data_IF_573632486350
#
_entry.id   IF_573632486350
#
_cell.length_a   1.000
_cell.length_b   1.000
_cell.length_c   1.000
_cell.angle_alpha   90.00
_cell.angle_beta   90.00
_cell.angle_gamma   90.00
#
_symmetry.space_group_name_H-M   'P 1'
#
loop_
_entity.id
_entity.type
_entity.pdbx_description
1 polymer ?
#
# COMPACT_ATOMS: atom_id res chain seq x y z
N UNK A 1 -28.21 -16.62 -10.00
CA UNK A 1 -28.66 -17.78 -9.14
C UNK A 1 -27.76 -18.39 -8.63
N UNK A 2 -27.78 -18.50 -6.88
CA UNK A 2 -26.51 -18.64 -7.00
C UNK A 2 -26.52 -20.32 -6.99
N UNK A 3 -25.39 -21.08 -7.21
CA UNK A 3 -24.89 -22.09 -7.60
C UNK A 3 -24.81 -23.01 -5.83
N UNK A 4 -25.05 -24.60 -5.74
CA UNK A 4 -24.84 -24.67 -4.41
C UNK A 4 -23.38 -24.63 -3.99
N UNK A 5 -22.20 -24.63 -4.45
CA UNK A 5 -21.40 -24.37 -3.95
C UNK A 5 -20.85 -23.30 -3.48
N UNK A 6 -21.61 -22.40 -4.01
CA UNK A 6 -21.65 -20.93 -3.61
C UNK A 6 -21.65 -20.65 -2.40
N UNK A 7 -23.63 -21.35 -2.32
CA UNK A 7 -24.25 -21.52 -0.86
C UNK A 7 -23.36 -21.47 0.35
N UNK A 8 -22.51 -23.27 -0.09
CA UNK A 8 -22.04 -24.10 0.75
C UNK A 8 -20.11 -23.32 1.47
N UNK A 9 -19.74 -22.52 -0.13
CA UNK A 9 -18.85 -21.63 0.71
C UNK A 9 -18.72 -20.58 1.12
N UNK A 10 -20.03 -19.80 1.50
CA UNK A 10 -20.53 -18.71 1.92
C UNK A 10 -21.07 -19.03 3.65
N UNK A 11 -21.17 -20.11 3.38
CA UNK A 11 -21.95 -20.88 4.67
C UNK A 11 -20.51 -20.62 5.72
N UNK A 12 -20.06 -21.65 5.10
CA UNK A 12 -18.54 -21.67 5.76
C UNK A 12 -17.65 -21.14 6.42
N UNK A 13 -17.61 -19.69 5.13
CA UNK A 13 -17.30 -17.98 5.38
C UNK A 13 -17.94 -17.48 7.10
N UNK A 14 -19.16 -17.28 6.35
CA UNK A 14 -19.72 -17.28 7.97
C UNK A 14 -19.50 -17.61 8.99
N UNK A 15 -19.62 -18.96 9.01
CA UNK A 15 -18.99 -19.48 10.37
C UNK A 15 -17.85 -20.13 11.22
N UNK A 16 -16.66 -20.00 9.75
CA UNK A 16 -15.78 -20.14 9.95
C UNK A 16 -14.45 -19.30 9.98
N UNK A 17 -14.55 -18.35 8.74
CA UNK A 17 -13.80 -17.35 8.08
C UNK A 17 -13.33 -16.03 9.75
N UNK A 18 -12.21 -15.60 9.32
CA UNK A 18 -11.67 -14.72 10.13
C UNK A 18 -12.43 -13.45 9.82
N UNK A 19 -12.69 -12.20 10.60
CA UNK A 19 -13.26 -10.75 10.40
C UNK A 19 -11.44 -10.15 9.80
N UNK A 20 -11.55 -9.43 8.56
CA UNK A 20 -10.45 -9.19 7.44
C UNK A 20 -11.44 -7.64 7.49
N UNK A 21 -9.98 -6.41 8.09
CA UNK A 21 -10.71 -5.06 7.39
C UNK A 21 -10.57 -4.85 6.10
N UNK A 22 -11.18 -4.44 5.24
CA UNK A 22 -10.71 -4.28 3.86
C UNK A 22 -11.15 -2.14 3.10
N UNK A 23 -9.94 -2.00 3.30
CA UNK A 23 -10.76 -0.45 3.33
C UNK A 23 -11.54 0.19 4.27
N UNK A 24 -11.38 -0.27 5.49
CA UNK A 24 -11.88 -0.15 6.82
C UNK A 24 -13.15 -1.07 6.77
N UNK A 25 -13.76 -1.16 5.80
CA UNK A 25 -15.31 -2.09 5.83
C UNK A 25 -14.70 -3.63 6.54
N UNK A 26 -15.54 -4.07 7.64
CA UNK A 26 -15.01 -5.20 7.44
C UNK A 26 -15.61 -6.34 6.41
N UNK A 27 -15.04 -7.56 6.31
CA UNK A 27 -15.51 -9.13 5.21
C UNK A 27 -14.62 -10.18 5.87
N UNK A 28 -15.49 -11.01 6.16
CA UNK A 28 -15.10 -12.64 6.19
C UNK A 28 -13.89 -13.27 5.64
N UNK A 29 -13.23 -13.75 5.92
CA UNK A 29 -12.04 -14.32 4.74
C UNK A 29 -11.34 -15.44 5.61
N UNK A 30 -10.52 -16.56 4.97
CA UNK A 30 -9.57 -17.40 5.08
C UNK A 30 -8.52 -16.91 4.27
N UNK A 31 -7.77 -17.25 5.17
CA UNK A 31 -6.15 -16.57 5.26
C UNK A 31 -4.94 -17.31 5.54
N UNK A 32 -4.28 -17.26 4.64
CA UNK A 32 -3.32 -18.00 4.87
C UNK A 32 -1.67 -17.50 4.25
N UNK A 33 -0.66 -17.46 5.11
CA UNK A 33 0.98 -17.11 5.24
C UNK A 33 1.64 -18.02 3.97
N UNK A 34 1.87 -17.39 3.29
CA UNK A 34 2.50 -17.97 2.40
C UNK A 34 3.99 -18.68 2.67
N UNK A 35 4.54 -19.72 3.42
CA UNK A 35 5.59 -19.89 3.94
C UNK A 35 6.54 -20.09 2.69
N UNK A 36 6.75 -19.64 1.81
CA UNK A 36 7.65 -19.89 0.83
C UNK A 36 9.33 -19.28 0.70
N UNK A 37 10.59 -19.83 1.50
CA UNK A 37 11.62 -19.07 1.44
C UNK A 37 11.64 -17.57 2.48
N UNK A 38 12.23 -16.57 1.93
CA UNK A 38 12.85 -15.30 2.10
C UNK A 38 11.67 -14.91 2.02
N UNK A 39 10.43 -15.30 2.06
CA UNK A 39 8.94 -13.97 2.01
C UNK A 39 7.70 -14.42 3.30
N UNK A 40 7.89 -14.02 4.84
CA UNK A 40 6.86 -13.75 5.30
C UNK A 40 5.65 -12.20 4.95
N UNK A 41 6.63 -11.96 3.50
CA UNK A 41 6.16 -10.59 2.42
C UNK A 41 4.68 -11.01 2.41
N UNK A 42 3.97 -12.46 1.57
CA UNK A 42 3.03 -12.72 1.01
C UNK A 42 2.09 -13.69 1.63
N UNK A 43 0.95 -13.45 1.62
CA UNK A 43 -0.56 -14.08 2.34
C UNK A 43 -1.30 -14.24 0.30
N UNK A 44 -2.08 -15.15 0.83
CA UNK A 44 -3.24 -15.31 0.18
C UNK A 44 -4.54 -15.44 1.06
N UNK A 45 -5.42 -14.72 0.75
CA UNK A 45 -6.73 -14.36 0.92
C UNK A 45 -7.99 -14.72 0.53
N UNK A 46 -9.50 -15.34 0.73
CA UNK A 46 -9.87 -16.20 0.09
C UNK A 46 -11.43 -15.64 0.45
N UNK A 47 -11.91 -14.92 -0.08
CA UNK A 47 -13.23 -14.11 0.25
C UNK A 47 -14.21 -14.45 -0.23
N UNK A 48 -15.56 -13.62 -0.46
CA UNK A 48 -16.61 -14.07 -1.27
C UNK A 48 -16.47 -12.75 -2.80
N UNK A 49 -16.87 -13.36 -3.71
CA UNK A 49 -17.08 -12.32 -4.83
C UNK A 49 -17.09 -10.78 -4.31
N UNK A 50 -16.24 -9.73 -5.40
CA UNK A 50 -16.21 -8.75 -5.38
C UNK A 50 -16.30 -8.07 -3.58
N UNK A 51 -15.56 -8.85 -3.01
CA UNK A 51 -15.27 -8.03 -1.01
C UNK A 51 -13.80 -7.33 -1.26
N UNK A 52 -12.99 -7.98 -2.06
CA UNK A 52 -11.44 -7.26 -2.30
C UNK A 52 -11.19 -6.84 -3.67
N UNK A 53 -10.72 -5.95 -3.85
CA UNK A 53 -10.28 -5.75 -5.70
C UNK A 53 -8.79 -5.32 -5.33
N UNK A 54 -7.93 -5.29 -6.41
CA UNK A 54 -6.75 -5.20 -6.56
C UNK A 54 -6.31 -3.67 -6.07
N UNK A 55 -5.42 -3.50 -5.55
CA UNK A 55 -4.90 -1.90 -4.94
C UNK A 55 -5.71 -1.81 -3.19
N UNK A 56 -6.63 -2.38 -2.81
CA UNK A 56 -6.91 -2.44 -1.58
C UNK A 56 -6.16 -2.98 -0.32
N UNK A 57 -6.41 -1.79 0.57
CA UNK A 57 -5.82 -1.99 1.83
C UNK A 57 -6.32 -3.20 2.58
N UNK A 58 -5.60 -3.84 2.85
CA UNK A 58 -6.25 -5.47 4.08
C UNK A 58 -5.62 -5.30 4.88
N UNK A 59 -6.43 -5.36 6.16
CA UNK A 59 -5.72 -5.65 7.59
C UNK A 59 -6.06 -6.26 8.54
N UNK A 60 -5.47 -7.81 8.98
CA UNK A 60 -5.58 -8.71 9.07
C UNK A 60 -4.73 -8.63 10.71
N UNK A 61 -5.56 -9.00 11.57
CA UNK A 61 -5.02 -8.59 13.20
C UNK A 61 -4.89 -6.68 12.97
N UNK A 62 -3.74 -6.37 12.58
CA UNK A 62 -3.07 -5.39 12.91
C UNK A 62 -1.84 -5.13 11.62
N UNK A 63 -2.05 -6.33 11.05
CA UNK A 63 -0.74 -6.00 10.04
C UNK A 63 -1.46 -5.37 8.55
N UNK A 64 -1.23 -4.70 8.02
CA UNK A 64 -1.46 -4.01 6.78
C UNK A 64 -0.82 -4.61 5.93
N UNK A 65 -1.93 -4.66 4.92
CA UNK A 65 -1.17 -5.62 3.07
C UNK A 65 -1.63 -4.73 2.24
N UNK A 66 -1.35 -5.08 0.82
CA UNK A 66 -1.47 -4.72 -0.23
C UNK A 66 -2.38 -5.75 -0.82
N UNK A 67 -3.55 -5.54 -1.71
CA UNK A 67 -3.91 -6.99 -2.87
C UNK A 67 -3.49 -6.53 -4.04
N UNK A 68 -2.22 -7.58 -4.36
CA UNK A 68 -2.01 -7.20 -5.33
C UNK A 68 -2.45 -7.96 -7.04
N UNK A 69 -2.80 -9.05 -6.86
CA UNK A 69 -3.62 -9.99 -7.72
C UNK A 69 -5.05 -10.18 -7.06
N UNK A 70 -6.09 -9.92 -7.63
CA UNK A 70 -7.59 -10.52 -7.24
C UNK A 70 -7.85 -11.55 -8.03
N UNK A 71 -8.06 -12.67 -8.42
CA UNK A 71 -8.43 -13.74 -9.44
C UNK A 71 -9.84 -13.97 -8.98
N UNK A 72 -10.25 -13.94 -10.09
CA UNK A 72 -12.21 -14.14 -10.20
C UNK A 72 -12.08 -15.70 -11.16
N UNK A 73 -11.97 -16.58 -10.74
CA UNK A 73 -11.80 -17.80 -11.80
C UNK A 73 -13.39 -17.76 -12.43
N UNK A 74 -14.09 -18.23 -13.27
CA UNK A 74 -15.24 -18.31 -13.60
C UNK A 74 -16.40 -19.74 -13.29
N UNK A 75 -15.31 -20.86 -13.04
CA UNK A 75 -15.63 -22.01 -12.36
C UNK A 75 -15.78 -21.82 -10.40
N UNK A 76 -14.80 -20.53 -9.74
CA UNK A 76 -15.12 -20.51 -8.37
C UNK A 76 -15.79 -19.79 -7.73
N UNK A 77 -16.30 -19.75 -6.78
CA UNK A 77 -17.45 -19.14 -5.98
C UNK A 77 -16.97 -18.05 -4.81
N UNK A 78 -15.61 -17.99 -4.94
CA UNK A 78 -14.47 -17.20 -4.34
C UNK A 78 -13.86 -15.89 -4.79
N UNK A 79 -13.34 -14.97 -4.42
CA UNK A 79 -12.07 -14.64 -5.02
C UNK A 79 -10.83 -14.93 -4.02
N UNK A 80 -9.45 -15.28 -5.01
CA UNK A 80 -8.55 -15.64 -4.12
C UNK A 80 -7.36 -14.50 -4.55
N UNK A 81 -7.05 -14.15 -3.49
CA UNK A 81 -6.01 -12.40 -3.54
C UNK A 81 -4.81 -12.83 -3.24
N UNK A 82 -3.96 -12.72 -3.74
CA UNK A 82 -2.79 -12.51 -3.58
C UNK A 82 -2.45 -11.01 -2.89
N UNK A 83 -2.13 -10.95 -1.79
CA UNK A 83 -1.73 -10.07 -0.63
C UNK A 83 -0.18 -9.63 -0.26
N UNK A 84 0.55 -8.62 -0.70
CA UNK A 84 1.75 -8.24 0.06
C UNK A 84 1.49 -7.42 1.54
N UNK A 85 2.82 -8.05 1.92
CA UNK A 85 2.38 -7.30 3.55
C UNK A 85 3.27 -5.22 3.47
N UNK A 86 2.64 -4.91 4.34
CA UNK A 86 3.14 -3.16 3.96
C UNK A 86 4.46 -3.25 5.08
N UNK A 87 5.72 -2.31 4.76
CA UNK A 87 6.73 -2.74 5.04
C UNK A 87 6.95 -1.16 5.31
N UNK A 88 6.53 -0.12 5.14
CA UNK A 88 6.67 1.37 5.36
C UNK A 88 5.49 2.11 6.20
N UNK A 89 5.12 2.84 7.13
CA UNK A 89 4.72 3.70 7.14
C UNK A 89 4.92 4.97 7.25
N UNK A 90 4.28 5.50 5.76
CA UNK A 90 4.48 6.79 5.04
C UNK A 90 3.68 7.86 5.65
N UNK A 91 4.40 9.07 5.87
CA UNK A 91 3.89 10.40 6.53
C UNK A 91 3.99 11.25 5.30
N UNK A 92 2.55 12.32 5.06
CA UNK A 92 2.75 13.37 4.27
C UNK A 92 2.01 14.80 5.14
N UNK A 93 2.40 15.91 4.55
CA UNK A 93 1.69 16.82 5.08
C UNK A 93 0.89 17.23 3.60
N UNK A 94 -0.52 17.04 3.96
CA UNK A 94 -1.12 17.49 3.00
C UNK A 94 -1.99 18.79 3.63
N UNK A 95 -1.04 20.05 2.10
CA UNK A 95 -2.09 21.35 2.41
C UNK A 95 -3.16 22.01 2.04
N UNK A 96 -3.89 22.13 3.23
CA UNK A 96 -5.18 22.35 3.17
C UNK A 96 -5.88 23.18 1.79
N UNK A 97 -6.21 23.09 0.57
CA UNK A 97 -6.47 23.55 -1.09
C UNK A 97 -7.62 24.90 -0.80
N UNK A 98 -8.30 25.20 0.65
CA UNK A 98 -8.83 26.37 1.21
C UNK A 98 -8.26 27.49 1.92
N UNK A 99 -6.94 26.67 2.64
CA UNK A 99 -6.04 27.51 3.89
C UNK A 99 -4.42 26.83 3.68
N UNK A 100 -3.49 27.63 3.30
CA UNK A 100 -2.47 26.82 2.91
C UNK A 100 -1.33 26.93 4.20
N UNK A 101 -1.65 27.98 4.98
CA UNK A 101 -1.19 27.81 6.10
C UNK A 101 -1.34 26.36 7.43
N UNK A 102 -2.76 26.22 6.82
CA UNK A 102 -3.19 24.98 7.37
C UNK A 102 -2.16 23.83 6.42
N UNK A 103 -1.59 22.54 7.25
CA UNK A 103 -1.30 21.04 6.78
C UNK A 103 -1.92 20.15 7.73
N UNK A 104 -2.26 18.99 7.18
CA UNK A 104 -2.65 18.09 8.11
C UNK A 104 -2.24 17.08 7.48
N UNK A 105 -0.95 16.54 9.01
CA UNK A 105 -0.12 15.11 8.51
C UNK A 105 -1.38 13.61 8.64
N UNK A 106 -1.04 13.06 7.63
CA UNK A 106 -1.20 11.62 6.93
C UNK A 106 -0.68 10.84 7.25
N UNK A 107 -1.42 9.74 7.25
CA UNK A 107 -0.55 8.37 7.86
C UNK A 107 -1.19 7.20 6.55
N UNK A 108 -0.15 6.48 5.76
CA UNK A 108 -0.56 5.21 4.75
C UNK A 108 0.68 4.16 4.98
N UNK A 109 -0.09 3.20 5.13
CA UNK A 109 0.37 1.95 4.84
C UNK A 109 1.02 1.52 3.32
N UNK A 110 2.09 1.75 2.81
CA UNK A 110 2.79 1.05 1.83
C UNK A 110 3.68 0.38 1.50
N UNK A 111 4.32 -0.15 0.54
CA UNK A 111 5.23 -1.69 0.06
C UNK A 111 6.05 -0.35 -0.85
N UNK A 112 7.64 -0.15 0.24
CA UNK A 112 8.67 0.39 -0.63
C UNK A 112 9.81 -1.04 -1.19
N UNK A 113 10.85 -1.11 -2.38
CA UNK A 113 11.48 -1.80 -2.29
C UNK A 113 12.81 -0.91 -1.81
N UNK A 114 13.37 -2.00 -1.90
CA UNK A 114 14.86 -1.59 -1.34
C UNK A 114 15.51 -0.11 -2.14
N UNK A 115 16.06 0.71 -0.91
CA UNK A 115 16.65 2.04 -1.64
C UNK A 115 17.72 1.64 -2.52
N UNK A 116 17.64 2.29 -3.67
CA UNK A 116 18.68 2.03 -4.77
C UNK A 116 19.61 3.19 -4.40
N UNK A 117 20.84 3.09 -4.70
CA UNK A 117 21.86 4.08 -4.64
C UNK A 117 22.48 4.06 -6.25
N UNK A 118 22.65 5.39 -6.77
CA UNK A 118 23.58 5.61 -7.69
C UNK A 118 24.28 6.92 -7.57
N UNK A 119 25.14 6.25 -8.30
CA UNK A 119 26.31 7.74 -8.16
C UNK A 119 26.13 8.13 -9.18
N UNK A 120 25.91 9.21 -9.23
CA UNK A 120 26.12 10.28 -10.69
C UNK A 120 27.30 11.24 -10.65
N UNK A 121 28.33 11.00 -11.60
CA UNK A 121 29.54 11.96 -11.66
C UNK A 121 28.89 12.60 -13.26
N UNK A 122 29.35 13.57 -12.50
CA UNK A 122 29.03 15.40 -13.41
C UNK A 122 29.92 15.89 -12.89
N UNK A 123 30.67 15.89 -14.47
CA UNK A 123 32.07 16.95 -14.59
C UNK A 123 33.32 16.03 -13.39
N UNK A 124 33.49 17.00 -12.30
CA UNK A 124 34.16 16.47 -11.22
C UNK A 124 33.64 16.32 -9.84
N UNK A 125 32.39 16.17 -10.06
CA UNK A 125 31.55 15.93 -8.98
C UNK A 125 30.68 14.96 -8.80
N UNK A 126 30.77 14.23 -7.87
CA UNK A 126 29.91 13.09 -7.38
C UNK A 126 29.43 12.90 -6.45
N UNK A 127 28.07 12.97 -6.82
CA UNK A 127 27.23 12.88 -6.08
C UNK A 127 26.31 11.45 -5.83
N UNK A 128 25.93 11.05 -4.65
CA UNK A 128 24.95 9.89 -4.05
C UNK A 128 23.72 10.23 -4.15
N UNK A 129 22.56 10.06 -5.46
CA UNK A 129 21.64 10.21 -5.75
C UNK A 129 20.93 8.50 -4.92
N UNK A 130 20.03 9.01 -3.83
CA UNK A 130 19.15 7.64 -2.83
C UNK A 130 17.53 7.97 -3.78
N UNK A 131 16.92 6.52 -4.56
CA UNK A 131 16.15 6.78 -4.94
C UNK A 131 15.20 5.56 -4.43
N UNK A 132 13.73 5.95 -4.24
CA UNK A 132 12.71 5.10 -3.22
C UNK A 132 12.18 4.58 -4.50
N UNK A 133 11.03 3.74 -4.68
CA UNK A 133 10.00 2.95 -5.05
C UNK A 133 9.02 2.70 -4.20
N UNK A 134 7.89 3.22 -4.03
CA UNK A 134 6.89 3.26 -3.31
C UNK A 134 5.63 3.43 -3.69
N UNK A 135 4.72 2.05 -3.29
CA UNK A 135 3.28 1.68 -3.97
C UNK A 135 2.28 2.10 -2.62
N UNK A 136 1.13 2.58 -2.70
CA UNK A 136 0.69 2.68 -2.09
C UNK A 136 -1.00 2.36 -2.47
N UNK A 137 -2.36 2.25 -1.44
CA UNK A 137 -3.43 2.23 -1.96
C UNK A 137 -4.29 3.17 -2.50
N UNK A 138 -4.96 3.24 -3.44
CA UNK A 138 -5.12 4.50 -4.10
C UNK A 138 -6.31 4.64 -3.89
N UNK A 139 -6.30 5.86 -2.91
CA UNK A 139 -7.88 5.79 -1.98
C UNK A 139 -7.71 7.47 -2.77
N UNK A 140 -8.88 7.96 -2.04
CA UNK A 140 -8.83 9.28 -2.22
C UNK A 140 -8.16 10.58 -1.22
N UNK A 141 -7.48 9.97 -0.51
CA UNK A 141 -6.68 10.84 0.37
C UNK A 141 -4.86 10.60 -0.03
N UNK A 142 -4.78 9.58 -0.58
CA UNK A 142 -3.52 9.29 -1.67
C UNK A 142 -3.44 9.78 -3.19
N UNK A 143 -4.37 10.23 -3.29
CA UNK A 143 -4.77 11.06 -5.17
C UNK A 143 -4.65 12.59 -4.39
N UNK A 144 -4.33 13.18 -3.10
CA UNK A 144 -3.95 14.27 -2.65
C UNK A 144 -2.77 14.54 -2.91
N UNK A 145 -1.40 13.35 -2.87
CA UNK A 145 -0.22 13.33 -2.84
C UNK A 145 0.32 14.14 -4.76
N UNK A 146 1.02 14.81 -4.67
CA UNK A 146 0.93 15.91 -5.37
C UNK A 146 2.63 15.45 -6.18
N UNK A 147 3.26 15.67 -7.53
CA UNK A 147 4.36 15.81 -8.03
C UNK A 147 5.42 16.90 -7.00
N UNK A 148 6.70 16.77 -6.96
CA UNK A 148 7.38 17.14 -5.36
C UNK A 148 6.74 17.20 -4.23
N UNK A 149 5.77 16.99 -3.77
CA UNK A 149 5.20 16.56 -2.66
C UNK A 149 6.44 15.95 -1.60
N UNK A 150 6.46 16.72 -0.47
CA UNK A 150 7.43 15.55 0.29
C UNK A 150 7.04 14.69 1.33
N UNK A 151 7.60 13.07 1.18
CA UNK A 151 7.04 11.94 2.22
C UNK A 151 8.07 11.49 2.83
N UNK A 152 7.53 11.85 4.43
CA UNK A 152 8.77 10.77 5.52
C UNK A 152 8.03 9.43 5.32
N UNK A 153 9.44 9.01 5.41
CA UNK A 153 9.04 7.47 5.36
C UNK A 153 10.76 6.72 5.75
N UNK A 154 10.92 5.42 6.36
CA UNK A 154 11.91 4.58 7.21
C UNK A 154 12.18 5.59 8.31
N UNK A 155 12.93 4.34 9.28
CA UNK A 155 13.13 4.08 10.42
C UNK A 155 14.13 5.81 11.01
N UNK A 156 14.81 6.47 10.17
CA UNK A 156 14.82 8.68 10.48
C UNK A 156 14.23 9.16 10.07
N UNK A 157 12.93 8.99 9.70
CA UNK A 157 11.90 9.85 9.13
C UNK A 157 12.71 10.84 7.76
N UNK A 158 13.51 10.03 6.65
CA UNK A 158 14.42 10.60 5.71
C UNK A 158 13.33 11.22 5.03
N UNK A 159 13.63 12.18 5.00
CA UNK A 159 12.28 13.10 3.66
C UNK A 159 12.57 12.83 2.23
N UNK A 160 11.95 12.36 1.11
CA UNK A 160 11.81 12.21 0.14
C UNK A 160 10.79 12.95 -0.59
N UNK A 161 11.46 13.40 -1.80
CA UNK A 161 10.59 14.25 -2.91
C UNK A 161 9.89 13.16 -3.74
N UNK A 162 9.06 13.36 -3.84
CA UNK A 162 7.86 12.90 -5.43
C UNK A 162 8.53 13.53 -6.82
N UNK A 163 8.97 12.45 -7.60
CA UNK A 163 9.18 12.94 -9.04
C UNK A 163 8.88 12.42 -10.00
N UNK A 164 7.86 11.51 -9.84
CA UNK A 164 6.98 10.58 -10.72
C UNK A 164 6.02 10.38 -10.08
N UNK A 165 4.78 10.10 -10.77
CA UNK A 165 3.24 9.07 -10.27
C UNK A 165 2.44 8.30 -11.00
N UNK A 166 2.50 7.22 -10.78
CA UNK A 166 1.49 6.53 -11.81
C UNK A 166 0.59 5.52 -10.97
N UNK A 167 -1.33 6.03 -11.41
CA UNK A 167 -1.93 5.27 -10.66
C UNK A 167 -2.28 4.18 -11.89
N UNK A 168 -2.19 2.65 -11.33
CA UNK A 168 -2.73 1.50 -11.69
C UNK A 168 -3.17 0.79 -11.20
N UNK A 169 -4.10 -0.41 -11.40
CA UNK A 169 -4.59 -1.32 -10.81
C UNK A 169 -4.90 -1.15 -9.39
N UNK A 170 -5.09 0.02 -8.97
CA UNK A 170 -5.64 0.37 -7.44
C UNK A 170 -4.99 0.93 -6.73
N UNK A 171 -3.14 0.84 -7.57
CA UNK A 171 -2.58 1.30 -6.44
C UNK A 171 -2.03 2.82 -7.13
N UNK A 172 -1.11 3.69 -6.42
CA UNK A 172 -0.45 4.98 -6.51
C UNK A 172 0.97 4.61 -6.17
N UNK A 173 1.95 3.80 -7.73
CA UNK A 173 2.90 4.18 -7.93
C UNK A 173 4.34 5.53 -7.77
N UNK A 174 4.65 5.49 -6.91
CA UNK A 174 5.56 6.90 -6.34
C UNK A 174 6.75 6.47 -6.55
N UNK A 175 7.48 7.03 -7.57
CA UNK A 175 8.78 7.38 -7.83
C UNK A 175 9.71 8.67 -6.81
N UNK A 176 10.74 8.36 -6.22
CA UNK A 176 10.99 8.93 -4.67
C UNK A 176 12.21 9.28 -4.83
N UNK A 177 12.96 10.39 -4.80
CA UNK A 177 14.31 11.08 -4.39
C UNK A 177 14.64 11.38 -3.34
N UNK A 178 15.68 11.37 -2.73
CA UNK A 178 16.17 11.94 -1.50
C UNK A 178 16.24 13.36 -1.48
N UNK A 179 15.70 13.78 -0.67
CA UNK A 179 15.41 15.27 -0.43
C UNK A 179 16.11 15.51 1.02
N UNK A 180 16.92 16.68 0.86
CA UNK A 180 17.17 17.48 1.84
C UNK A 180 16.24 17.68 2.82
N UNK A 181 16.15 17.23 4.68
CA UNK A 181 15.22 17.51 5.59
C UNK A 181 15.01 19.27 5.47
N UNK A 182 13.13 19.51 5.39
CA UNK A 182 13.11 21.00 5.90
C UNK A 182 13.05 21.12 6.98
N UNK A 183 13.94 21.97 7.79
CA UNK A 183 13.30 22.47 9.44
C UNK A 183 12.59 22.78 10.03
N UNK A 184 11.93 23.41 9.01
CA UNK A 184 10.77 24.28 9.13
C UNK A 184 9.38 22.97 9.20
N UNK A 185 9.41 22.26 9.21
CA UNK A 185 8.67 20.80 9.05
C UNK A 185 9.13 19.69 10.25
N UNK A 186 10.03 19.83 10.79
CA UNK A 186 10.58 19.14 11.59
C UNK A 186 10.60 18.62 13.24
N UNK A 187 9.31 19.40 13.56
CA UNK A 187 9.06 19.22 15.04
C UNK A 187 7.59 18.55 15.10
N UNK A 188 7.43 17.33 14.63
CA UNK A 188 6.52 16.85 14.09
C UNK A 188 6.90 14.78 14.78
#
# INVERSE_FOLDING_TARGET
MNTLNERMFITTLEREGIDIKVNGGIVKGFFRINNSGDSEQFATLYTAIDKVNQGDLVLIDTIPFIAQKVITEESTVYNKSTLQKCNQLIKIMVKNPLDTTKATLQSFYGISDDISQSLKIDSDIITSQSSLHLQLPLTNDSKKILLNDRLYCGGNQMAWKVNDMIEQNGVLELHLTRSAIDTTYDDI
#
